data_IF_332328545032
#
_entry.id   IF_332328545032
#
_cell.length_a   1.000
_cell.length_b   1.000
_cell.length_c   1.000
_cell.angle_alpha   90.00
_cell.angle_beta   90.00
_cell.angle_gamma   90.00
#
_symmetry.space_group_name_H-M   'P 1'
#
loop_
_entity.id
_entity.type
_entity.pdbx_description
1 polymer ?
#
# COMPACT_ATOMS: atom_id res chain seq x y z
N UNK A 1 -47.42 -37.82 -11.94
CA UNK A 1 -46.57 -37.87 -12.89
C UNK A 1 -45.56 -37.09 -12.27
N UNK A 2 -44.32 -37.83 -10.84
CA UNK A 2 -43.46 -37.69 -10.83
C UNK A 2 -41.93 -37.25 -11.50
N UNK A 3 -41.74 -36.32 -11.45
CA UNK A 3 -40.71 -35.73 -12.36
C UNK A 3 -39.77 -35.08 -10.89
N UNK A 4 -39.10 -36.52 -10.59
CA UNK A 4 -37.84 -35.84 -9.71
C UNK A 4 -36.68 -35.62 -10.87
N UNK A 5 -36.15 -34.15 -10.79
CA UNK A 5 -34.79 -34.07 -11.49
C UNK A 5 -34.66 -32.56 -11.06
N UNK A 6 -33.85 -32.10 -10.15
CA UNK A 6 -32.67 -31.05 -9.82
C UNK A 6 -32.20 -31.35 -8.98
N UNK A 7 -31.13 -32.78 -9.06
CA UNK A 7 -29.93 -33.04 -8.57
C UNK A 7 -29.15 -31.60 -8.26
N UNK A 8 -29.41 -30.21 -7.62
CA UNK A 8 -28.26 -29.21 -7.70
C UNK A 8 -27.27 -30.05 -7.25
N UNK A 9 -25.91 -30.00 -8.19
CA UNK A 9 -24.58 -30.54 -8.41
C UNK A 9 -23.79 -30.30 -6.88
N UNK A 10 -24.35 -30.84 -5.93
CA UNK A 10 -23.68 -30.75 -4.61
C UNK A 10 -21.97 -31.30 -4.78
N UNK A 11 -21.71 -30.32 -6.11
CA UNK A 11 -20.22 -30.83 -5.84
C UNK A 11 -19.02 -29.79 -5.58
N UNK A 12 -17.77 -29.86 -4.94
CA UNK A 12 -16.81 -29.05 -4.82
C UNK A 12 -16.31 -28.56 -6.02
N UNK A 13 -16.43 -26.97 -6.07
CA UNK A 13 -15.91 -26.89 -7.64
C UNK A 13 -13.99 -26.65 -7.31
N UNK A 14 -13.37 -27.45 -6.43
CA UNK A 14 -12.09 -27.74 -6.53
C UNK A 14 -11.41 -29.38 -6.50
N UNK A 15 -11.85 -30.03 -6.05
CA UNK A 15 -11.99 -31.13 -5.98
C UNK A 15 -12.98 -32.15 -6.56
N UNK A 16 -13.67 -31.39 -7.23
CA UNK A 16 -15.35 -32.23 -7.55
C UNK A 16 -15.59 -33.29 -7.23
N UNK A 17 -15.22 -33.69 -5.49
CA UNK A 17 -16.24 -34.33 -4.75
C UNK A 17 -17.32 -34.31 -4.08
N UNK A 18 -18.25 -35.09 -3.95
CA UNK A 18 -19.83 -34.64 -3.25
C UNK A 18 -19.37 -33.72 -2.23
N UNK A 19 -20.46 -32.85 -1.72
CA UNK A 19 -20.46 -32.06 -0.84
C UNK A 19 -20.95 -32.83 0.48
N UNK A 20 -20.30 -32.38 1.43
CA UNK A 20 -20.94 -33.24 2.66
C UNK A 20 -20.95 -32.21 3.91
N UNK A 21 -21.88 -31.42 4.90
CA UNK A 21 -22.21 -30.36 5.14
C UNK A 21 -20.62 -29.44 5.02
N UNK A 22 -20.96 -28.66 3.50
CA UNK A 22 -20.15 -27.41 3.05
C UNK A 22 -19.74 -26.22 3.80
N UNK A 23 -18.55 -25.84 3.40
CA UNK A 23 -18.07 -24.14 4.07
C UNK A 23 -18.92 -23.65 3.25
N UNK A 24 -20.05 -22.37 3.57
CA UNK A 24 -20.53 -21.42 2.22
C UNK A 24 -19.96 -20.19 2.89
N UNK A 25 -19.27 -19.46 2.02
CA UNK A 25 -18.75 -18.13 2.05
C UNK A 25 -20.59 -17.20 1.79
N UNK A 26 -20.32 -16.05 3.03
CA UNK A 26 -21.33 -15.65 3.77
C UNK A 26 -21.43 -14.57 2.20
N UNK A 27 -21.00 -13.69 1.78
CA UNK A 27 -20.95 -12.74 1.02
C UNK A 27 -21.76 -13.36 -0.37
N UNK A 28 -20.68 -14.15 -0.87
CA UNK A 28 -21.29 -15.24 -2.71
C UNK A 28 -22.10 -16.25 -2.76
N UNK A 29 -22.08 -16.73 -1.26
CA UNK A 29 -22.65 -18.20 -1.39
C UNK A 29 -22.26 -19.33 -2.25
N UNK A 30 -20.74 -18.91 -2.36
CA UNK A 30 -20.12 -20.52 -3.25
C UNK A 30 -19.84 -21.65 -1.91
N UNK A 31 -20.07 -22.54 -2.44
CA UNK A 31 -19.83 -23.43 -1.46
C UNK A 31 -18.70 -24.48 -1.88
N UNK A 32 -17.52 -24.95 -0.93
CA UNK A 32 -16.49 -25.83 -0.95
C UNK A 32 -16.52 -26.88 0.09
N UNK A 33 -15.84 -27.90 -0.19
CA UNK A 33 -15.54 -29.12 0.99
C UNK A 33 -14.35 -28.25 1.89
N UNK A 34 -15.12 -28.65 2.94
CA UNK A 34 -14.03 -27.68 4.57
C UNK A 34 -13.04 -27.76 4.31
N UNK A 35 -12.23 -29.12 3.91
CA UNK A 35 -10.70 -29.44 3.22
C UNK A 35 -10.57 -28.60 2.30
N UNK A 36 -10.64 -28.18 0.81
CA UNK A 36 -10.47 -27.24 0.24
C UNK A 36 -10.11 -25.93 0.15
N UNK A 37 -11.59 -25.62 1.37
CA UNK A 37 -11.65 -23.99 1.73
C UNK A 37 -10.47 -24.18 2.50
N UNK A 38 -10.15 -24.52 3.28
CA UNK A 38 -9.04 -24.37 4.69
C UNK A 38 -7.65 -24.32 4.19
N UNK A 39 -7.32 -25.52 2.81
CA UNK A 39 -6.19 -25.18 2.34
C UNK A 39 -5.93 -23.89 1.39
N UNK A 40 -6.94 -23.89 1.02
CA UNK A 40 -7.05 -22.14 0.07
C UNK A 40 -6.75 -21.25 0.88
N UNK A 41 -7.30 -21.13 1.93
CA UNK A 41 -6.92 -19.69 2.73
C UNK A 41 -5.87 -19.86 3.75
N UNK A 42 -5.37 -20.98 3.94
CA UNK A 42 -4.15 -21.24 4.44
C UNK A 42 -2.69 -21.14 3.71
N UNK A 43 -3.12 -21.32 2.14
CA UNK A 43 -2.07 -21.30 1.54
C UNK A 43 -1.84 -19.50 1.07
N UNK A 44 -3.02 -18.40 1.84
CA UNK A 44 -3.16 -17.14 1.08
C UNK A 44 -2.40 -16.61 2.56
N UNK A 45 -2.27 -17.30 3.90
CA UNK A 45 -1.70 -16.73 5.28
C UNK A 45 -0.09 -16.74 4.77
N UNK A 46 0.14 -18.41 4.50
CA UNK A 46 1.47 -18.83 3.79
C UNK A 46 1.95 -17.65 2.73
N UNK A 47 1.33 -17.35 1.74
CA UNK A 47 1.63 -16.28 0.68
C UNK A 47 2.05 -15.21 1.45
N UNK A 48 1.27 -14.89 2.91
CA UNK A 48 1.68 -13.54 3.60
C UNK A 48 0.40 -12.50 2.49
N UNK A 49 -0.74 -12.96 2.27
CA UNK A 49 -1.76 -12.32 1.31
C UNK A 49 -2.98 -11.75 2.57
N UNK A 50 -2.88 -11.52 3.60
CA UNK A 50 -3.91 -11.82 4.31
C UNK A 50 -4.65 -10.56 4.06
N UNK A 51 -4.60 -9.27 3.59
CA UNK A 51 -5.66 -8.73 3.07
C UNK A 51 -6.36 -8.87 2.10
N UNK A 52 -6.09 -10.19 0.95
CA UNK A 52 -6.33 -10.45 -0.07
C UNK A 52 -7.30 -12.10 0.10
N UNK A 53 -7.98 -11.87 1.01
CA UNK A 53 -8.95 -13.29 1.26
C UNK A 53 -10.05 -12.96 0.34
N UNK A 54 -10.02 -13.89 -0.51
CA UNK A 54 -11.02 -14.10 -2.04
C UNK A 54 -11.86 -14.90 -2.06
N UNK A 55 -13.34 -15.31 -2.10
CA UNK A 55 -13.68 -16.59 -3.03
C UNK A 55 -12.72 -17.22 -4.50
N UNK A 56 -12.58 -18.27 -3.98
CA UNK A 56 -11.92 -19.37 -4.92
C UNK A 56 -12.54 -19.01 -6.42
N UNK A 57 -13.62 -18.77 -6.40
CA UNK A 57 -14.70 -18.90 -7.75
C UNK A 57 -14.76 -17.55 -8.09
N UNK A 58 -15.45 -16.16 -7.27
CA UNK A 58 -15.66 -15.20 -8.09
C UNK A 58 -14.99 -14.08 -7.88
N UNK A 59 -13.55 -14.45 -7.04
CA UNK A 59 -13.00 -13.47 -6.52
C UNK A 59 -13.45 -12.03 -5.28
N UNK A 60 -14.97 -12.37 -5.13
CA UNK A 60 -15.59 -11.15 -3.93
C UNK A 60 -14.55 -11.83 -2.66
N UNK A 61 -14.54 -10.49 -2.08
CA UNK A 61 -14.16 -10.63 -0.35
C UNK A 61 -14.75 -11.35 0.63
N UNK A 62 -13.99 -12.15 0.95
CA UNK A 62 -14.53 -13.07 2.42
C UNK A 62 -14.36 -12.82 3.52
N UNK A 63 -15.43 -12.59 4.58
CA UNK A 63 -15.61 -12.53 5.63
C UNK A 63 -14.35 -13.30 6.90
N UNK A 64 -13.41 -12.14 7.08
CA UNK A 64 -12.07 -13.12 8.23
C UNK A 64 -12.49 -13.83 8.99
N UNK A 65 -13.63 -13.89 9.58
CA UNK A 65 -14.00 -14.47 11.23
C UNK A 65 -14.48 -15.81 10.83
N UNK A 66 -15.42 -15.71 9.46
CA UNK A 66 -15.37 -16.71 9.14
C UNK A 66 -14.29 -18.01 8.67
N UNK A 67 -13.44 -17.16 7.79
CA UNK A 67 -11.97 -17.97 7.56
C UNK A 67 -11.38 -18.21 8.70
N UNK A 68 -11.14 -17.76 10.00
CA UNK A 68 -9.97 -18.19 11.07
C UNK A 68 -11.31 -19.39 11.90
N UNK A 69 -12.73 -19.65 11.43
CA UNK A 69 -13.07 -20.63 12.18
C UNK A 69 -13.25 -21.97 11.62
N UNK A 70 -12.56 -21.94 9.92
CA UNK A 70 -12.12 -23.08 9.45
C UNK A 70 -10.64 -23.59 9.12
N UNK A 71 -9.37 -22.92 9.61
CA UNK A 71 -7.97 -23.20 9.32
C UNK A 71 -7.80 -23.27 10.77
N UNK A 72 -6.50 -23.99 10.87
CA UNK A 72 -5.95 -24.48 12.06
C UNK A 72 -5.37 -23.46 13.07
N UNK A 73 -5.15 -23.83 14.07
CA UNK A 73 -5.07 -23.08 15.22
C UNK A 73 -3.26 -21.93 14.58
N UNK A 74 -1.92 -22.77 14.11
CA UNK A 74 -1.28 -22.38 13.56
C UNK A 74 -1.07 -21.31 12.74
N UNK A 75 -2.37 -21.52 11.51
CA UNK A 75 -2.51 -20.58 10.69
C UNK A 75 -3.13 -19.15 11.04
N UNK A 76 -4.00 -19.64 12.13
CA UNK A 76 -4.90 -18.63 13.21
C UNK A 76 -4.09 -17.66 13.75
N UNK A 77 -2.23 -18.36 14.46
CA UNK A 77 -1.84 -17.67 15.42
C UNK A 77 -0.73 -16.74 14.20
N UNK A 78 -0.22 -17.40 12.57
CA UNK A 78 0.07 -16.67 11.90
C UNK A 78 -0.75 -15.31 10.93
N UNK A 79 -1.97 -15.59 11.18
CA UNK A 79 -2.77 -14.84 10.78
C UNK A 79 -3.08 -13.58 11.61
N UNK A 80 -2.64 -13.53 12.68
CA UNK A 80 -2.76 -12.63 14.02
C UNK A 80 -1.13 -12.25 14.26
N UNK A 81 -0.33 -12.66 13.88
CA UNK A 81 1.04 -12.18 14.06
C UNK A 81 1.55 -10.77 12.34
N UNK A 82 1.29 -11.54 11.36
CA UNK A 82 0.91 -10.83 10.01
C UNK A 82 -0.19 -9.19 10.00
N UNK A 83 -0.98 -9.58 10.89
CA UNK A 83 -1.86 -8.69 10.70
C UNK A 83 -0.76 -7.34 11.52
N UNK A 84 -0.57 -7.73 12.87
CA UNK A 84 -0.19 -7.26 13.92
C UNK A 84 1.62 -6.68 13.58
N UNK A 85 2.15 -7.30 12.56
CA UNK A 85 3.13 -6.68 11.97
C UNK A 85 3.03 -5.92 11.06
N UNK A 86 1.98 -5.93 10.62
CA UNK A 86 1.33 -4.79 9.51
C UNK A 86 0.95 -3.55 10.11
N UNK A 87 0.37 -3.67 11.08
CA UNK A 87 0.02 -2.78 11.79
C UNK A 87 0.62 -1.92 12.88
N UNK A 88 1.66 -2.64 13.34
CA UNK A 88 3.14 -1.46 14.08
C UNK A 88 3.80 -0.93 12.87
N UNK A 89 3.96 -1.83 11.63
CA UNK A 89 4.72 -0.62 10.66
C UNK A 89 3.65 0.60 10.15
N UNK A 90 2.66 0.49 9.99
CA UNK A 90 1.29 1.74 9.48
C UNK A 90 1.79 2.38 10.81
N UNK A 91 1.67 2.13 11.86
CA UNK A 91 2.11 2.77 13.28
C UNK A 91 3.12 3.67 13.09
N UNK A 92 4.03 2.69 12.87
CA UNK A 92 5.69 3.53 12.90
C UNK A 92 5.48 4.39 11.36
N UNK A 93 4.71 4.26 10.25
CA UNK A 93 5.04 5.10 9.42
C UNK A 93 3.90 6.36 9.50
N UNK A 94 3.23 6.71 10.18
CA UNK A 94 2.98 7.69 10.90
C UNK A 94 3.57 8.42 11.37
N UNK A 95 4.22 7.94 12.58
CA UNK A 95 4.72 8.16 13.73
C UNK A 95 5.84 9.25 12.80
N UNK A 96 6.69 8.53 12.23
CA UNK A 96 7.59 9.00 11.65
C UNK A 96 7.40 10.13 10.54
N UNK A 97 5.90 10.18 10.03
CA UNK A 97 5.52 11.32 9.21
C UNK A 97 5.25 12.12 9.78
N UNK A 98 5.04 12.42 11.12
CA UNK A 98 4.32 13.10 11.93
C UNK A 98 5.68 13.81 12.52
N UNK A 99 6.93 13.47 12.77
CA UNK A 99 7.77 13.74 13.22
C UNK A 99 8.22 14.60 12.22
N UNK A 100 8.67 14.41 11.29
CA UNK A 100 9.07 15.15 9.31
C UNK A 100 8.08 16.39 9.71
N UNK A 101 7.13 16.30 9.66
CA UNK A 101 6.36 17.36 9.78
C UNK A 101 6.05 18.36 10.21
N UNK A 102 6.39 17.96 11.82
CA UNK A 102 6.69 18.66 13.12
C UNK A 102 8.43 19.30 13.00
N UNK A 103 9.05 18.64 12.43
CA UNK A 103 10.65 18.87 12.84
C UNK A 103 10.82 19.50 11.33
N UNK A 104 10.38 19.61 10.23
CA UNK A 104 11.45 19.95 9.58
C UNK A 104 12.22 20.78 9.03
N UNK A 105 11.79 22.36 8.94
CA UNK A 105 12.24 23.13 9.08
C UNK A 105 13.40 23.58 10.17
N UNK A 106 12.88 22.60 11.45
CA UNK A 106 14.05 23.30 12.85
C UNK A 106 14.98 22.38 12.63
N UNK A 107 14.92 21.25 12.03
CA UNK A 107 15.94 19.87 12.03
C UNK A 107 16.92 20.39 10.33
N UNK A 108 16.40 21.00 9.67
CA UNK A 108 16.40 21.19 8.02
C UNK A 108 16.24 19.75 7.69
N UNK A 109 14.99 18.72 7.57
CA UNK A 109 15.19 17.55 7.29
C UNK A 109 14.07 18.23 5.72
N UNK A 110 14.72 16.65 5.02
CA UNK A 110 14.13 16.64 3.42
C UNK A 110 13.56 15.31 3.65
N UNK A 111 12.42 14.89 2.35
CA UNK A 111 12.11 14.36 2.43
C UNK A 111 11.83 13.49 0.70
N UNK A 112 12.22 12.27 0.51
CA UNK A 112 12.28 11.69 -1.09
C UNK A 112 10.89 11.12 -1.46
N UNK A 113 10.21 11.77 -2.27
CA UNK A 113 8.84 11.87 -2.66
C UNK A 113 8.31 9.97 -2.96
N UNK A 114 9.35 9.21 -3.29
CA UNK A 114 9.48 8.06 -4.03
C UNK A 114 9.95 7.34 -3.07
N UNK A 115 11.04 6.95 -2.37
CA UNK A 115 11.15 5.96 -1.70
C UNK A 115 10.80 6.46 0.04
N UNK A 116 10.25 7.38 0.71
CA UNK A 116 9.64 8.26 1.69
C UNK A 116 10.67 8.10 2.63
N UNK A 117 12.15 7.65 2.41
CA UNK A 117 13.27 8.26 3.49
C UNK A 117 13.94 9.95 3.84
N UNK A 118 13.56 9.71 5.10
CA UNK A 118 13.81 11.60 5.38
C UNK A 118 15.71 11.50 5.80
N UNK A 119 16.27 12.45 5.33
CA UNK A 119 17.28 13.07 5.44
C UNK A 119 17.36 13.92 5.94
N UNK A 120 18.48 14.43 6.69
CA UNK A 120 19.35 16.16 7.23
C UNK A 120 20.10 16.49 5.66
N UNK A 121 19.22 17.92 4.83
CA UNK A 121 20.57 18.55 4.29
C UNK A 121 21.09 19.36 5.06
N UNK A 122 22.27 19.62 4.42
CA UNK A 122 23.41 20.44 4.53
C UNK A 122 23.15 21.52 4.74
N UNK A 123 23.36 22.48 5.84
CA UNK A 123 23.11 24.11 5.83
C UNK A 123 23.70 24.64 4.14
N UNK A 124 23.11 25.28 4.13
CA UNK A 124 23.18 26.22 2.93
C UNK A 124 23.09 25.37 1.66
N UNK A 125 22.81 24.18 2.04
CA UNK A 125 22.81 23.03 0.61
C UNK A 125 21.53 23.55 -0.28
N UNK A 126 22.02 22.99 -1.69
CA UNK A 126 21.18 23.26 -2.50
C UNK A 126 19.20 22.53 -2.18
N UNK A 127 18.73 23.11 -2.95
CA UNK A 127 17.36 22.40 -2.53
C UNK A 127 17.00 21.67 -3.35
N UNK A 128 17.42 21.27 -4.55
CA UNK A 128 17.49 20.03 -5.52
C UNK A 128 18.61 19.07 -5.17
N UNK A 129 17.92 18.04 -4.36
CA UNK A 129 18.53 16.93 -3.89
C UNK A 129 18.55 15.73 -4.89
N UNK A 130 19.58 15.41 -4.84
CA UNK A 130 19.57 13.61 -5.23
C UNK A 130 19.34 12.41 -4.39
N UNK A 131 18.58 11.26 -4.25
CA UNK A 131 18.37 11.11 -3.51
C UNK A 131 19.47 9.16 -3.52
N UNK A 132 20.05 9.52 -2.44
CA UNK A 132 20.88 8.10 -2.45
C UNK A 132 20.61 6.99 -1.54
N UNK A 133 19.14 6.96 -1.42
CA UNK A 133 19.11 5.59 -1.00
C UNK A 133 18.92 4.29 -1.76
N UNK A 134 19.03 2.91 -0.92
CA UNK A 134 18.99 1.71 -1.28
C UNK A 134 18.12 1.45 -2.74
N UNK A 135 16.76 2.16 -2.78
CA UNK A 135 15.55 1.96 -3.57
C UNK A 135 16.17 3.26 -4.46
N UNK A 136 16.16 4.25 -4.24
CA UNK A 136 16.46 5.43 -5.61
C UNK A 136 17.54 5.26 -5.97
N UNK A 137 19.37 5.10 -5.66
CA UNK A 137 20.06 4.80 -5.93
C UNK A 137 20.92 6.22 -6.74
N UNK A 138 20.07 7.24 -6.52
CA UNK A 138 20.67 8.63 -7.35
C UNK A 138 20.17 8.42 -8.41
N UNK A 139 18.71 7.84 -8.70
CA UNK A 139 18.08 8.18 -10.07
C UNK A 139 17.11 9.08 -9.77
N UNK A 140 16.57 9.54 -8.52
CA UNK A 140 15.75 10.38 -8.49
C UNK A 140 16.30 11.76 -7.78
N UNK A 141 15.39 12.27 -8.29
CA UNK A 141 16.03 13.93 -7.80
C UNK A 141 14.17 14.91 -7.08
N UNK A 142 14.36 15.87 -6.06
CA UNK A 142 13.47 16.43 -5.77
C UNK A 142 14.02 17.60 -4.82
N UNK A 143 12.97 18.23 -4.39
CA UNK A 143 13.02 19.69 -4.17
C UNK A 143 13.19 19.51 -2.35
N UNK A 144 13.90 19.98 -2.05
CA UNK A 144 14.20 19.70 -0.24
C UNK A 144 12.82 20.87 0.54
N UNK A 145 12.65 21.72 -0.17
CA UNK A 145 11.68 22.42 0.01
C UNK A 145 10.49 22.27 0.53
N UNK A 146 9.92 21.19 -1.02
CA UNK A 146 8.51 21.34 -0.72
C UNK A 146 8.18 19.43 -1.10
N UNK A 147 9.20 19.04 -1.34
CA UNK A 147 9.10 17.54 -1.61
C UNK A 147 8.27 16.82 -3.02
N UNK A 148 8.48 17.99 -3.70
CA UNK A 148 7.84 17.37 -5.10
C UNK A 148 9.10 16.89 -5.79
N UNK A 149 8.64 15.89 -6.82
CA UNK A 149 9.61 15.28 -7.80
C UNK A 149 10.17 16.48 -8.96
N UNK A 150 11.31 16.40 -9.11
CA UNK A 150 12.12 17.20 -10.16
C UNK A 150 12.54 16.35 -10.95
N UNK A 151 12.73 16.84 -12.04
CA UNK A 151 13.65 16.28 -13.18
C UNK A 151 14.98 17.39 -13.13
N UNK A 152 16.12 16.97 -13.74
CA UNK A 152 17.37 17.63 -13.88
C UNK A 152 17.05 19.28 -14.99
N UNK A 153 15.98 19.11 -15.82
CA UNK A 153 15.71 20.57 -16.21
C UNK A 153 15.10 21.52 -15.43
N UNK A 154 14.79 21.33 -13.97
CA UNK A 154 13.85 21.89 -12.73
C UNK A 154 15.14 22.29 -12.17
N UNK A 155 16.23 22.11 -12.13
CA UNK A 155 17.32 23.06 -11.14
C UNK A 155 17.40 23.96 -10.90
N UNK A 156 16.86 24.92 -11.99
CA UNK A 156 17.13 26.69 -11.60
C UNK A 156 15.73 27.18 -11.69
N UNK A 157 14.32 26.25 -12.83
CA UNK A 157 13.22 26.87 -12.92
C UNK A 157 12.29 26.39 -11.62
N UNK A 158 12.29 25.64 -11.05
CA UNK A 158 11.61 25.43 -9.75
C UNK A 158 11.63 26.51 -9.13
N UNK A 159 12.46 27.32 -8.84
CA UNK A 159 12.93 28.76 -7.57
C UNK A 159 12.64 29.55 -8.21
N UNK A 160 12.30 30.90 -7.72
CA UNK A 160 12.11 31.96 -7.90
C UNK A 160 13.22 32.91 -7.78
N UNK A 161 13.65 33.35 -8.91
CA UNK A 161 14.71 33.97 -9.20
C UNK A 161 15.65 33.42 -9.91
N UNK A 162 15.28 31.82 -9.91
CA UNK A 162 16.09 30.88 -10.62
C UNK A 162 17.34 30.02 -10.03
N UNK A 163 16.72 30.71 -7.98
CA UNK A 163 18.18 30.14 -7.24
C UNK A 163 17.72 29.19 -6.82
N UNK A 164 18.29 28.00 -6.64
CA UNK A 164 17.94 26.89 -5.31
C UNK A 164 18.56 26.56 -4.16
N UNK A 165 19.15 28.09 -4.23
CA UNK A 165 19.79 27.64 -2.57
C UNK A 165 18.81 28.74 -1.71
N UNK A 166 18.48 29.54 -2.24
CA UNK A 166 17.64 30.51 -1.21
C UNK A 166 16.77 31.00 -1.87
N UNK A 167 16.23 30.81 -3.26
CA UNK A 167 14.92 31.03 -3.71
C UNK A 167 13.75 30.05 -3.04
N UNK A 168 12.63 30.82 -3.04
CA UNK A 168 11.27 30.06 -3.05
C UNK A 168 11.07 28.77 -4.05
N UNK A 169 9.81 27.74 -3.51
CA UNK A 169 9.48 27.39 -4.58
C UNK A 169 8.69 27.82 -5.38
N UNK A 170 8.48 27.73 -6.71
CA UNK A 170 7.40 28.09 -7.71
C UNK A 170 6.07 26.96 -7.35
N UNK A 171 5.24 27.26 -8.11
CA UNK A 171 3.78 26.29 -8.51
C UNK A 171 3.95 25.68 -9.95
N UNK A 172 3.59 24.32 -9.86
CA UNK A 172 3.61 23.67 -11.72
C UNK A 172 2.07 24.22 -12.28
N UNK A 173 2.20 25.11 -12.82
CA UNK A 173 0.86 25.59 -13.72
C UNK A 173 1.15 25.47 -15.05
N UNK A 174 -0.26 24.60 -15.87
CA UNK A 174 0.07 24.27 -17.31
C UNK A 174 1.29 23.71 -17.66
N UNK A 175 1.85 23.27 -16.85
CA UNK A 175 3.45 22.54 -17.15
C UNK A 175 4.13 23.67 -17.44
N UNK A 176 4.50 24.71 -17.12
CA UNK A 176 4.87 25.43 -16.71
C UNK A 176 5.25 25.98 -15.02
N UNK A 177 6.44 26.39 -14.39
CA UNK A 177 6.87 26.84 -13.37
C UNK A 177 6.47 28.49 -13.10
N UNK A 178 5.65 28.26 -11.99
CA UNK A 178 5.28 30.09 -12.15
C UNK A 178 4.99 30.19 -10.61
N UNK A 179 5.39 31.82 -9.99
CA UNK A 179 5.83 32.36 -8.74
C UNK A 179 4.38 32.56 -8.26
N UNK A 180 4.41 32.13 -6.79
CA UNK A 180 2.84 31.70 -6.22
C UNK A 180 1.99 32.76 -5.72
N UNK A 181 2.96 34.27 -5.98
CA UNK A 181 2.27 35.56 -6.07
C UNK A 181 1.50 35.92 -7.06
N UNK A 182 1.75 35.10 -8.42
CA UNK A 182 1.22 35.04 -9.56
C UNK A 182 -0.38 34.29 -9.69
N UNK A 183 -0.69 33.67 -8.67
CA UNK A 183 -2.22 33.54 -8.42
C UNK A 183 -3.14 34.62 -8.39
N UNK A 184 -3.79 34.77 -8.90
CA UNK A 184 -5.04 35.52 -9.12
C UNK A 184 -6.22 34.36 -8.73
N UNK A 185 -6.80 34.14 -7.53
CA UNK A 185 -7.91 33.81 -7.32
C UNK A 185 -8.60 34.42 -8.07
#
# INVERSE_FOLDING_TARGET
>A
MQEFCQDQDRTCKICMETLNEPFRITDCQHEFCKVCAKEYFESKIDERLIDEFRCPLCQKSTDVDQILQIIDQLHQERYHEQKNEKFQFQKQRKEMIKFYINNKNKLNLCRCPWCEQIFHRAENGCNYIRCHSLECQGRNTFCAQCDVALTDLDHEKHYENNNPFKGKCRVLNNGEWVDRSTKKY
#
